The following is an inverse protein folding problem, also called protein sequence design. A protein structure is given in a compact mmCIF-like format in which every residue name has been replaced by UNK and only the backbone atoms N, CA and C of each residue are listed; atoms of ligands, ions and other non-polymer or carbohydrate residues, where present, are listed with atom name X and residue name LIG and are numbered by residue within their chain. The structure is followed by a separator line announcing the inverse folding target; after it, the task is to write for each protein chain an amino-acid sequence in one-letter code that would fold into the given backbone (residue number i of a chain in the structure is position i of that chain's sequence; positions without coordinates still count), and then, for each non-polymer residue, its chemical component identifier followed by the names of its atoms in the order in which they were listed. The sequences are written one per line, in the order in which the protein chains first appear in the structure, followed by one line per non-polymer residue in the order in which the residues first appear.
data_IF_404012615293
#
_entry.id   IF_404012615293
#
_cell.length_a   1.000
_cell.length_b   1.000
_cell.length_c   1.000
_cell.angle_alpha   90.00
_cell.angle_beta   90.00
_cell.angle_gamma   90.00
#
_symmetry.space_group_name_H-M   'P 1'
#
loop_
_entity.id
_entity.type
_entity.pdbx_description
1 polymer ?
#
# COMPACT_ATOMS: atom_id res chain seq x y z
N UNK A 1 17.40 8.72 -17.78
CA UNK A 1 16.87 9.37 -16.83
C UNK A 1 16.57 8.36 -15.94
N UNK A 2 17.06 9.00 -14.42
CA UNK A 2 17.63 8.25 -13.48
C UNK A 2 16.27 8.10 -12.80
N UNK A 3 15.59 6.74 -12.58
CA UNK A 3 14.39 6.63 -11.77
C UNK A 3 14.62 6.85 -10.64
N UNK A 4 13.56 7.98 -10.08
CA UNK A 4 13.90 8.06 -8.61
C UNK A 4 13.78 7.76 -7.40
N UNK A 5 14.21 6.29 -7.65
CA UNK A 5 13.92 5.38 -6.48
C UNK A 5 13.38 4.46 -6.76
N UNK A 6 12.14 4.84 -7.75
CA UNK A 6 11.49 4.25 -7.90
C UNK A 6 11.89 2.88 -8.78
N UNK A 7 11.41 1.61 -9.04
CA UNK A 7 11.30 0.31 -9.24
C UNK A 7 10.18 -0.72 -10.17
N UNK A 8 10.45 -1.34 -11.19
CA UNK A 8 9.08 -2.17 -11.58
C UNK A 8 8.44 -3.16 -10.50
N UNK A 9 7.03 -3.19 -10.23
CA UNK A 9 6.69 -4.25 -9.30
C UNK A 9 7.46 -5.28 -9.55
N UNK A 10 7.44 -5.81 -10.42
CA UNK A 10 7.96 -7.45 -10.78
C UNK A 10 9.51 -7.27 -10.19
N UNK A 11 9.98 -6.81 -9.80
CA UNK A 11 11.39 -6.69 -8.87
C UNK A 11 11.23 -6.48 -7.54
N UNK A 12 10.07 -6.47 -6.45
CA UNK A 12 9.48 -6.24 -5.24
C UNK A 12 9.86 -7.59 -4.78
N UNK A 13 10.37 -7.21 -3.36
CA UNK A 13 10.26 -8.73 -2.67
C UNK A 13 9.04 -8.92 -2.24
N UNK A 14 8.78 -10.70 -2.62
CA UNK A 14 7.30 -11.43 -2.19
C UNK A 14 7.82 -11.89 -1.14
N UNK A 15 8.14 -11.74 -0.02
CA UNK A 15 8.74 -12.57 1.24
C UNK A 15 8.13 -11.72 2.78
N UNK A 16 6.92 -11.08 2.02
CA UNK A 16 6.61 -10.26 2.95
C UNK A 16 6.39 -9.25 3.21
N UNK A 17 7.69 -8.31 3.17
CA UNK A 17 8.14 -7.02 3.73
C UNK A 17 7.80 -6.27 3.00
N UNK A 18 7.34 -5.09 3.73
CA UNK A 18 6.36 -3.94 3.49
C UNK A 18 7.13 -3.07 2.47
N UNK A 19 6.68 -2.62 1.49
CA UNK A 19 7.07 -1.89 0.33
C UNK A 19 6.35 -0.42 0.43
N UNK A 20 6.57 0.66 0.05
CA UNK A 20 6.40 1.56 -0.71
C UNK A 20 5.57 1.32 -2.30
N UNK A 21 4.29 1.85 -2.29
CA UNK A 21 3.97 1.82 -3.59
C UNK A 21 3.04 3.49 -3.89
N UNK A 22 2.34 3.76 -5.49
CA UNK A 22 1.62 4.35 -5.44
C UNK A 22 0.62 3.57 -5.97
N UNK A 23 -1.03 3.57 -5.33
CA UNK A 23 -1.80 3.42 -5.57
C UNK A 23 -2.92 4.56 -6.52
N UNK A 24 -3.76 4.05 -7.62
CA UNK A 24 -4.27 4.83 -7.77
C UNK A 24 -5.92 5.06 -7.21
N UNK A 25 -6.29 4.31 -6.64
CA UNK A 25 -7.72 4.13 -5.99
C UNK A 25 -7.26 3.85 -4.27
N UNK A 26 -6.87 4.82 -3.28
CA UNK A 26 -7.09 4.60 -2.36
C UNK A 26 -9.03 4.53 -1.90
N UNK A 27 -9.07 3.16 -1.44
CA UNK A 27 -10.48 2.58 -0.90
C UNK A 27 -11.41 2.61 0.29
N UNK A 28 -11.88 3.64 0.12
CA UNK A 28 -13.30 3.58 1.45
C UNK A 28 -13.66 2.28 1.85
N UNK A 29 -13.77 1.90 2.92
CA UNK A 29 -14.72 0.80 3.86
C UNK A 29 -15.92 1.59 4.91
N UNK A 30 -16.89 1.61 5.10
CA UNK A 30 -17.64 1.42 6.08
C UNK A 30 -17.84 0.21 6.65
N UNK A 31 -18.20 0.12 8.00
CA UNK A 31 -18.56 -1.22 8.43
C UNK A 31 -20.18 -0.80 8.63
N UNK A 32 -20.92 -1.52 7.88
CA UNK A 32 -22.51 -1.25 8.40
C UNK A 32 -22.80 -1.90 9.86
N UNK A 33 -24.30 -1.82 10.16
CA UNK A 33 -24.85 -2.44 11.11
C UNK A 33 -24.40 -4.11 11.18
N UNK A 34 -24.30 -4.79 10.50
CA UNK A 34 -24.67 -6.14 10.34
C UNK A 34 -23.40 -6.55 10.64
N UNK A 35 -22.00 -5.98 10.78
CA UNK A 35 -20.43 -5.92 10.96
C UNK A 35 -19.84 -5.88 9.38
N UNK A 36 -20.52 -5.94 8.27
CA UNK A 36 -20.10 -5.85 7.20
C UNK A 36 -19.50 -5.48 6.73
N UNK A 37 -17.91 -4.77 6.26
CA UNK A 37 -17.54 -3.90 5.77
C UNK A 37 -17.99 -3.58 3.94
N UNK A 38 -18.26 -2.84 3.91
CA UNK A 38 -18.47 -2.52 1.84
C UNK A 38 -17.87 -1.19 1.37
N UNK A 39 -17.74 -1.40 0.37
CA UNK A 39 -16.72 0.09 -0.33
C UNK A 39 -17.79 0.74 -0.46
N UNK A 40 -17.62 2.06 -0.04
CA UNK A 40 -18.22 2.97 0.24
C UNK A 40 -18.02 4.36 -0.92
N UNK A 41 -16.38 4.33 -1.27
CA UNK A 41 -16.74 5.34 -2.07
C UNK A 41 -14.90 4.90 -2.63
N UNK A 42 -14.33 5.16 -4.04
CA UNK A 42 -13.13 5.55 -3.94
C UNK A 42 -12.37 7.29 -4.43
N UNK A 43 -11.89 8.11 -3.40
CA UNK A 43 -11.55 8.88 -3.54
C UNK A 43 -10.13 9.05 -2.98
N UNK A 44 -9.33 9.66 -3.32
CA UNK A 44 -8.10 9.94 -3.38
C UNK A 44 -6.82 8.60 -3.89
N UNK A 45 -5.44 9.56 -4.79
CA UNK A 45 -4.72 9.26 -5.38
C UNK A 45 -3.38 9.08 -4.00
N UNK A 46 -2.27 7.53 -3.98
CA UNK A 46 -1.63 8.08 -2.94
C UNK A 46 -0.61 7.02 -2.52
N UNK A 47 0.79 7.61 -2.17
CA UNK A 47 1.62 6.65 -1.65
C UNK A 47 1.17 5.76 -0.97
N UNK A 48 1.16 4.28 -0.77
CA UNK A 48 0.53 3.25 0.40
C UNK A 48 1.79 2.67 0.75
N UNK A 49 1.20 1.98 1.85
CA UNK A 49 2.20 1.00 2.37
C UNK A 49 1.70 -0.75 2.05
N UNK A 50 2.72 -0.89 1.12
CA UNK A 50 1.98 -2.83 0.34
C UNK A 50 2.93 -3.95 0.92
N UNK A 51 2.52 -5.22 1.25
CA UNK A 51 3.25 -6.30 1.19
C UNK A 51 2.49 -7.77 0.21
N UNK A 52 3.36 -8.38 -0.03
CA UNK A 52 2.88 -9.64 -0.83
C UNK A 52 2.25 -10.88 0.21
N UNK A 53 1.16 -10.89 -0.31
CA UNK A 53 0.83 -12.34 0.80
C UNK A 53 -0.13 -13.35 -0.50
N UNK A 54 -0.20 -14.37 0.00
CA UNK A 54 -0.94 -15.33 -1.13
C UNK A 54 -1.25 -14.92 -2.58
N UNK A 55 -0.28 -14.46 -3.10
CA UNK A 55 0.02 -14.16 -4.54
C UNK A 55 -1.21 -12.76 -4.89
N UNK A 56 -0.71 -12.03 -4.11
CA UNK A 56 -1.67 -10.66 -4.13
C UNK A 56 -0.34 -9.67 -3.26
N UNK A 57 -0.61 -8.41 -3.73
CA UNK A 57 -0.76 -7.02 -2.72
C UNK A 57 -1.92 -6.54 -2.43
N UNK A 58 -1.13 -6.85 -1.26
CA UNK A 58 -2.28 -6.08 0.18
C UNK A 58 -1.82 -4.63 1.05
N UNK A 59 -2.91 -4.24 0.97
CA UNK A 59 -2.48 -2.73 2.17
C UNK A 59 -3.64 -2.32 2.64
N UNK A 60 -3.25 -1.75 4.20
CA UNK A 60 -4.89 -1.48 4.40
C UNK A 60 -5.86 -0.02 4.30
N UNK A 61 -6.69 -0.21 3.85
CA UNK A 61 -7.84 0.85 4.05
C UNK A 61 -7.36 1.91 4.77
N UNK A 62 -8.48 3.27 4.72
CA UNK A 62 -7.86 4.06 5.83
C UNK A 62 -8.81 3.53 7.10
N UNK A 63 -9.47 2.81 6.60
CA UNK A 63 -10.39 2.24 8.14
C UNK A 63 -9.43 0.91 8.62
N UNK A 64 -8.31 0.71 8.35
CA UNK A 64 -7.54 -0.76 9.06
C UNK A 64 -8.01 -1.67 8.29
N UNK A 65 -9.28 -2.05 7.18
CA UNK A 65 -9.30 -3.35 6.93
C UNK A 65 -7.97 -3.94 5.74
N UNK A 66 -7.53 -5.20 5.95
CA UNK A 66 -6.93 -5.53 4.87
C UNK A 66 -7.58 -5.49 3.21
N UNK A 67 -6.89 -4.96 2.48
CA UNK A 67 -7.38 -5.32 0.91
C UNK A 67 -6.95 -5.27 0.03
N UNK A 68 -6.82 -5.65 -1.33
CA UNK A 68 -6.30 -5.47 -2.16
C UNK A 68 -5.36 -4.57 -3.23
N UNK A 69 -4.12 -4.47 -3.26
CA UNK A 69 -3.66 -3.07 -4.07
C UNK A 69 -3.57 -3.65 -5.50
N UNK A 70 -4.77 -3.89 -6.14
CA UNK A 70 -4.72 -4.38 -7.67
C UNK A 70 -4.49 -4.07 -8.85
N UNK A 71 -3.11 -3.02 -8.59
CA UNK A 71 -2.74 -2.54 -9.91
C UNK A 71 -1.64 -1.62 -9.58
N UNK A 72 -0.71 -2.08 -8.72
CA UNK A 72 1.04 -1.34 -7.97
C UNK A 72 1.73 -1.62 -9.35
N UNK A 73 2.11 -0.46 -10.33
CA UNK A 73 3.50 -0.62 -11.50
C UNK A 73 4.83 -0.59 -10.66
N UNK A 74 4.77 0.69 -10.09
CA UNK A 74 6.40 0.32 -9.59
C UNK A 74 6.23 0.48 -7.66
N UNK A 75 7.61 -0.01 -7.18
CA UNK A 75 7.76 0.18 -5.62
C UNK A 75 8.58 0.93 -5.17
N UNK A 76 9.28 1.27 -3.80
CA UNK A 76 10.28 1.35 -3.00
C UNK A 76 10.33 0.79 -2.21
N UNK A 77 11.64 0.56 -1.82
CA UNK A 77 11.76 -0.19 -0.33
C UNK A 77 11.13 1.29 0.90
N UNK A 78 10.72 0.76 1.99
CA UNK A 78 10.27 1.95 3.12
C UNK A 78 12.22 2.50 3.46
N UNK A 79 11.99 3.50 3.86
CA UNK A 79 12.88 4.08 4.29
C UNK A 79 13.18 3.64 5.86
N UNK A 80 14.42 3.64 5.96
CA UNK A 80 14.64 3.62 7.25
C UNK A 80 14.42 4.41 7.99
N UNK A 81 13.99 4.17 9.36
CA UNK A 81 13.50 5.52 10.37
C UNK A 81 14.32 6.17 10.43
N UNK A 82 14.04 7.76 10.21
CA UNK A 82 15.15 8.87 10.77
C UNK A 82 16.04 8.35 12.01
N UNK A 83 17.49 8.05 11.49
CA UNK A 83 18.08 8.34 12.80
C UNK A 83 17.96 9.29 13.56
N UNK A 84 17.46 9.89 14.84
CA UNK A 84 17.07 10.39 16.33
C UNK A 84 18.62 11.09 15.99
N UNK A 85 19.01 12.15 15.57
CA UNK A 85 20.20 13.03 16.50
C UNK A 85 18.59 13.92 16.93
N UNK A 86 18.65 13.35 17.96
CA UNK A 86 18.33 14.24 18.85
C UNK A 86 19.57 15.15 19.10
N UNK A 87 19.24 16.55 18.51
CA UNK A 87 19.55 17.60 18.85
C UNK A 87 19.86 18.57 17.72
#
# INVERSE_FOLDING_TARGET
MSNNGWMPIESAPKDGSAITVYDMYQTDFKKNSNGIYRQTGRDGYGVVTAWFKDGAWLMHSRDGVVIACTNPAHWMPIPAPPTGEDE
#
